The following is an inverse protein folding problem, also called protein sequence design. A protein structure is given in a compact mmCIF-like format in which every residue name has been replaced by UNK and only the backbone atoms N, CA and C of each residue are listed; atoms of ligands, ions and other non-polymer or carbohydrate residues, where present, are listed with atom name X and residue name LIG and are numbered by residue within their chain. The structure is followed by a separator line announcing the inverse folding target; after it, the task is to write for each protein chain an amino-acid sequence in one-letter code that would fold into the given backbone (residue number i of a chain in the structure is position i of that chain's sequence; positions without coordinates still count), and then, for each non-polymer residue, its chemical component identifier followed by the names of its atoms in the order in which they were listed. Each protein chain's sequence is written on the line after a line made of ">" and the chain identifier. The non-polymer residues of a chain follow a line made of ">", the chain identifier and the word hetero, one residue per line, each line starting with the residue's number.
data_IF_619535683885
#
_entry.id   IF_619535683885
#
_cell.length_a   1.000
_cell.length_b   1.000
_cell.length_c   1.000
_cell.angle_alpha   90.00
_cell.angle_beta   90.00
_cell.angle_gamma   90.00
#
_symmetry.space_group_name_H-M   'P 1'
#
loop_
_entity.id
_entity.type
_entity.pdbx_description
1 polymer ?
#
# COMPACT_ATOMS: atom_id res chain seq x y z
N UNK A 1 6.41 9.32 -2.93
CA UNK A 1 7.66 7.54 -3.04
C UNK A 1 9.07 8.44 -3.12
N UNK A 2 9.94 7.94 -1.66
CA UNK A 2 11.20 7.85 -2.08
C UNK A 2 12.45 6.55 -2.22
N UNK A 3 11.88 5.65 -3.11
CA UNK A 3 12.34 4.00 -3.43
C UNK A 3 13.06 4.15 -2.07
N UNK A 4 12.76 4.26 -1.03
CA UNK A 4 13.60 3.00 0.36
C UNK A 4 13.31 2.25 0.40
N UNK A 5 12.43 1.08 -0.17
CA UNK A 5 12.46 0.13 -0.63
C UNK A 5 11.98 -0.67 0.76
N UNK A 6 11.73 -0.01 2.47
CA UNK A 6 10.93 0.08 3.31
C UNK A 6 9.61 -1.24 3.20
N UNK A 7 8.77 -1.21 2.32
CA UNK A 7 7.22 -1.32 1.81
C UNK A 7 7.66 -2.93 1.19
N UNK A 8 9.17 -3.27 0.45
CA UNK A 8 9.75 -4.85 0.26
C UNK A 8 9.94 -5.10 1.89
N UNK A 9 10.75 -4.79 3.02
CA UNK A 9 10.86 -5.39 3.58
C UNK A 9 10.35 -5.95 4.67
N UNK A 10 8.83 -5.10 4.78
CA UNK A 10 7.61 -5.76 5.43
C UNK A 10 6.41 -6.17 5.05
N UNK A 11 6.42 -6.69 3.50
CA UNK A 11 5.85 -7.38 3.01
C UNK A 11 5.43 -8.73 3.11
N UNK A 12 4.44 -9.08 3.81
CA UNK A 12 4.57 -10.74 4.24
C UNK A 12 4.10 -11.74 3.26
N UNK A 13 3.67 -11.14 1.70
CA UNK A 13 3.70 -12.11 0.92
C UNK A 13 4.88 -11.79 -0.01
N UNK A 14 5.56 -11.03 0.36
CA UNK A 14 6.81 -10.48 -0.60
C UNK A 14 6.10 -10.06 -2.09
N UNK A 15 4.97 -9.54 -2.23
CA UNK A 15 4.63 -8.95 -3.60
C UNK A 15 4.94 -7.65 -3.78
N UNK A 16 6.09 -7.27 -3.15
CA UNK A 16 6.05 -5.70 -3.85
C UNK A 16 7.76 -5.97 -4.23
N UNK A 17 8.55 -5.30 -4.99
CA UNK A 17 9.46 -4.74 -5.81
C UNK A 17 9.76 -3.87 -6.08
N UNK A 18 11.24 -3.36 -6.99
CA UNK A 18 12.15 -2.45 -7.19
C UNK A 18 12.11 -2.59 -8.89
N UNK A 19 11.36 -2.00 -9.66
CA UNK A 19 12.08 -1.80 -11.01
C UNK A 19 13.37 -1.49 -11.61
N UNK A 20 13.94 -1.28 -12.64
CA UNK A 20 14.95 -0.88 -13.41
C UNK A 20 14.98 0.31 -13.05
N UNK A 21 13.88 1.34 -12.97
CA UNK A 21 14.13 3.10 -12.42
C UNK A 21 13.51 2.90 -11.31
N UNK A 22 14.08 2.30 -10.51
CA UNK A 22 13.89 2.56 -8.67
C UNK A 22 12.18 2.57 -8.53
N UNK A 23 11.58 2.39 -9.44
CA UNK A 23 9.67 2.32 -9.12
C UNK A 23 9.64 1.36 -7.94
N UNK A 24 8.87 1.34 -7.17
CA UNK A 24 8.22 0.34 -6.49
C UNK A 24 6.94 -0.41 -7.40
N UNK A 25 6.87 -1.53 -7.26
CA UNK A 25 6.00 -2.26 -8.26
C UNK A 25 5.41 -3.23 -7.17
N UNK A 26 4.13 -3.07 -6.81
CA UNK A 26 3.22 -4.47 -5.98
C UNK A 26 2.26 -5.10 -6.60
N UNK A 27 2.58 -6.54 -6.94
CA UNK A 27 1.83 -7.30 -7.44
C UNK A 27 0.26 -7.31 -6.64
N UNK A 28 -1.15 -7.02 -7.05
CA UNK A 28 -2.50 -6.55 -6.29
C UNK A 28 -2.53 -7.85 -6.17
N UNK A 29 -2.41 -9.13 -6.77
CA UNK A 29 -2.90 -10.47 -7.39
C UNK A 29 -2.93 -11.36 -5.96
N UNK A 30 -1.20 -11.17 -5.55
CA UNK A 30 -0.69 -11.70 -4.27
C UNK A 30 -0.71 -11.28 -3.27
N UNK A 31 -2.02 -9.74 -3.29
CA UNK A 31 -1.31 -8.95 -2.16
C UNK A 31 -2.69 -9.04 -1.38
N UNK A 32 -2.61 -9.61 0.05
CA UNK A 32 -3.52 -9.94 1.07
C UNK A 32 -4.17 -8.89 1.99
N UNK A 33 -3.74 -7.85 1.35
CA UNK A 33 -4.33 -6.27 1.63
C UNK A 33 -3.79 -6.35 3.30
N UNK A 34 -2.78 -6.50 3.88
CA UNK A 34 -2.34 -6.36 5.28
C UNK A 34 -2.13 -4.82 5.51
N UNK A 35 -1.65 -4.26 4.55
CA UNK A 35 -1.84 -2.42 5.16
C UNK A 35 0.04 -1.88 5.90
N UNK A 36 0.53 -3.22 5.85
CA UNK A 36 2.25 -3.11 6.25
C UNK A 36 2.77 -1.89 5.42
N UNK A 37 2.87 -1.97 3.89
CA UNK A 37 3.24 -0.96 3.65
C UNK A 37 2.82 0.47 3.52
N UNK A 38 2.21 0.62 3.76
CA UNK A 38 0.72 1.58 4.23
C UNK A 38 1.51 2.34 5.33
N UNK A 39 1.46 1.47 6.40
CA UNK A 39 2.17 2.12 8.15
C UNK A 39 3.80 2.16 8.25
N UNK A 40 4.51 1.66 7.38
CA UNK A 40 5.84 1.73 8.24
C UNK A 40 6.43 2.42 6.54
N UNK A 41 5.34 3.18 5.48
CA UNK A 41 6.06 4.46 4.64
C UNK A 41 6.21 5.61 5.47
N UNK A 42 7.53 6.06 5.30
CA UNK A 42 8.09 6.99 6.00
C UNK A 42 7.53 8.35 5.51
N UNK A 43 7.15 8.05 4.47
CA UNK A 43 6.64 9.29 3.60
C UNK A 43 5.03 9.11 3.05
N UNK A 44 4.53 8.32 3.68
CA UNK A 44 3.18 8.01 3.51
C UNK A 44 2.39 8.08 2.09
N UNK A 45 3.45 7.05 1.04
CA UNK A 45 3.01 7.69 -0.24
C UNK A 45 2.25 6.50 -0.56
N UNK A 46 1.60 5.18 0.16
CA UNK A 46 1.19 3.96 -0.77
C UNK A 46 -0.49 4.52 0.19
N UNK A 47 -1.13 5.15 -0.52
CA UNK A 47 -2.85 5.40 -0.57
C UNK A 47 -3.70 4.44 -0.74
N UNK A 48 -4.90 4.25 -0.01
CA UNK A 48 -5.61 3.57 0.21
C UNK A 48 -6.82 3.39 -0.48
N UNK A 49 -7.56 3.09 -2.01
CA UNK A 49 -8.24 3.71 -2.84
C UNK A 49 -9.63 3.09 -1.76
N UNK A 50 -10.52 3.54 -1.11
CA UNK A 50 -11.55 3.63 -0.89
C UNK A 50 -12.81 3.73 -1.57
N UNK A 51 -13.88 2.70 -1.79
CA UNK A 51 -15.07 3.22 -2.90
C UNK A 51 -15.71 4.11 -1.88
N UNK A 52 -16.55 4.81 -2.89
CA UNK A 52 -17.46 5.87 -2.71
C UNK A 52 -18.36 5.36 -1.69
N UNK A 53 -18.99 4.36 -2.27
CA UNK A 53 -20.16 3.50 -1.17
C UNK A 53 -20.00 3.58 -0.23
N UNK A 54 -18.36 2.93 0.32
CA UNK A 54 -18.04 2.48 1.72
C UNK A 54 -17.35 4.17 2.45
N UNK A 55 -17.34 5.11 1.71
CA UNK A 55 -17.22 6.82 2.08
C UNK A 55 -18.50 6.95 2.57
N UNK A 56 -19.89 7.43 2.01
CA UNK A 56 -20.71 7.25 2.66
C UNK A 56 -21.43 6.56 3.61
N UNK A 57 -20.97 5.28 3.67
CA UNK A 57 -21.60 4.53 4.75
C UNK A 57 -20.43 4.24 6.23
N UNK A 58 -19.47 4.78 5.94
CA UNK A 58 -18.24 5.41 6.84
C UNK A 58 -19.18 7.38 7.47
N UNK A 59 -19.35 7.80 7.02
CA UNK A 59 -19.99 8.97 7.21
C UNK A 59 -21.46 8.99 8.38
N UNK A 60 -22.00 7.98 7.94
CA UNK A 60 -23.23 7.78 8.43
C UNK A 60 -23.25 7.04 10.06
N UNK A 61 -21.85 6.51 10.17
CA UNK A 61 -21.87 6.22 11.48
C UNK A 61 -21.17 7.04 12.75
N UNK A 62 -20.94 8.12 12.57
CA UNK A 62 -20.91 9.95 13.21
C UNK A 62 -22.48 10.01 13.44
#
# INVERSE_FOLDING_TARGET
>A
CISCGKCIQVCPPKVVSKDSENNIIIDYSGCISCFCCHEFCPEHAVRIKKNTIRKIFEYKRV
#
